data_IF_241619674018
#
_entry.id   IF_241619674018
#
_cell.length_a   1.000
_cell.length_b   1.000
_cell.length_c   1.000
_cell.angle_alpha   90.00
_cell.angle_beta   90.00
_cell.angle_gamma   90.00
#
_symmetry.space_group_name_H-M   'P 1'
#
loop_
_entity.id
_entity.type
_entity.pdbx_description
1 polymer ?
#
# COMPACT_ATOMS: atom_id res chain seq x y z
N UNK A 1 -3.77 -12.30 -16.93
CA UNK A 1 -3.90 -12.82 -15.50
C UNK A 1 -4.26 -11.19 -14.10
N UNK A 2 -5.80 -11.64 -13.63
CA UNK A 2 -5.77 -10.30 -13.02
C UNK A 2 -4.81 -10.48 -11.82
N UNK A 3 -4.48 -9.19 -11.73
CA UNK A 3 -3.15 -9.31 -10.35
C UNK A 3 -4.19 -8.80 -9.71
N UNK A 4 -4.49 -9.90 -7.96
CA UNK A 4 -4.77 -9.05 -6.95
C UNK A 4 -4.43 -8.47 -6.00
N UNK A 5 -5.02 -7.19 -5.66
CA UNK A 5 -4.63 -6.04 -5.19
C UNK A 5 -4.19 -6.13 -3.55
N UNK A 6 -5.05 -7.50 -3.40
CA UNK A 6 -4.98 -7.91 -1.93
C UNK A 6 -3.56 -8.60 -1.66
N UNK A 7 -3.75 -8.77 -2.56
CA UNK A 7 -2.30 -10.02 -2.22
C UNK A 7 -1.09 -8.78 -2.34
N UNK A 8 -1.15 -7.85 -3.37
CA UNK A 8 0.01 -7.06 -3.29
C UNK A 8 -0.06 -6.30 -1.89
N UNK A 9 -1.04 -5.96 -1.51
CA UNK A 9 -0.92 -4.79 -0.48
C UNK A 9 -0.47 -5.70 1.00
N UNK A 10 -0.95 -7.09 1.08
CA UNK A 10 -0.73 -8.93 1.95
C UNK A 10 0.63 -8.40 1.91
N UNK A 11 1.24 -8.57 0.46
CA UNK A 11 3.16 -9.13 0.25
C UNK A 11 3.82 -7.59 0.64
N UNK A 12 3.36 -6.82 0.98
CA UNK A 12 3.66 -5.54 1.01
C UNK A 12 4.77 -4.80 -0.26
N UNK A 13 4.11 -5.04 -0.92
CA UNK A 13 4.38 -4.54 -2.72
C UNK A 13 3.27 -3.68 -2.85
N UNK A 14 2.48 -3.14 -2.34
CA UNK A 14 1.61 -2.55 -2.72
C UNK A 14 1.35 -0.85 -1.14
N UNK A 15 1.43 -0.12 -1.40
CA UNK A 15 0.88 0.67 -0.02
C UNK A 15 0.30 1.90 -0.35
N UNK A 16 -0.52 2.73 0.51
CA UNK A 16 -0.94 3.87 0.48
C UNK A 16 -0.08 5.39 1.04
N UNK A 17 0.34 6.29 0.34
CA UNK A 17 0.55 7.76 0.75
C UNK A 17 -0.20 8.27 0.83
N UNK A 18 0.03 9.25 2.51
CA UNK A 18 -1.17 10.03 2.67
C UNK A 18 -0.89 11.43 1.86
N UNK A 19 -2.01 12.04 1.21
CA UNK A 19 -1.83 13.44 0.60
C UNK A 19 -2.88 14.40 1.47
N UNK A 20 -4.49 14.29 1.06
CA UNK A 20 -5.29 15.19 1.71
C UNK A 20 -6.50 13.77 2.52
N UNK A 21 -6.77 14.80 3.40
CA UNK A 21 -7.63 13.86 4.41
C UNK A 21 -8.68 12.83 4.00
N UNK A 22 -7.93 11.31 3.94
CA UNK A 22 -9.04 10.61 3.38
C UNK A 22 -9.18 10.22 2.14
N UNK A 23 -7.80 11.05 1.24
CA UNK A 23 -7.42 10.86 -0.22
C UNK A 23 -6.03 10.03 0.07
N UNK A 24 -5.60 9.00 -0.38
CA UNK A 24 -4.13 8.49 -0.73
C UNK A 24 -3.88 8.14 -2.19
N UNK A 25 -2.37 8.17 -2.07
CA UNK A 25 -1.78 7.96 -3.56
C UNK A 25 -1.25 6.49 -3.52
N UNK A 26 -1.33 5.91 -4.82
CA UNK A 26 -0.88 4.62 -4.77
C UNK A 26 0.44 4.43 -4.45
N UNK A 27 1.10 3.47 -4.27
CA UNK A 27 3.02 3.29 -4.29
C UNK A 27 2.93 1.82 -4.33
N UNK A 28 4.17 1.02 -5.50
CA UNK A 28 4.29 0.15 -5.65
C UNK A 28 5.69 -0.19 -5.98
N UNK A 29 6.10 -1.50 -5.37
CA UNK A 29 7.33 -1.61 -6.42
C UNK A 29 7.41 -2.27 -7.70
N UNK A 30 6.23 -2.40 -8.16
CA UNK A 30 5.99 -2.49 -9.50
C UNK A 30 5.39 -1.45 -9.92
N UNK A 31 5.47 -1.14 -11.51
CA UNK A 31 4.47 -0.18 -12.32
C UNK A 31 3.13 -0.22 -12.02
N UNK A 32 2.67 0.62 -11.75
CA UNK A 32 1.17 0.48 -11.08
C UNK A 32 0.12 0.03 -12.10
N UNK A 33 0.45 0.50 -13.05
CA UNK A 33 -0.43 -0.72 -14.92
C UNK A 33 -0.19 -1.33 -14.55
N UNK A 34 0.96 -2.03 -14.21
CA UNK A 34 1.28 -3.84 -14.29
C UNK A 34 0.22 -4.47 -13.29
N UNK A 35 0.04 -3.93 -12.37
CA UNK A 35 -0.84 -4.36 -11.18
C UNK A 35 -2.30 -4.16 -11.67
N UNK A 36 -2.78 -3.22 -12.82
CA UNK A 36 -4.26 -3.01 -13.08
C UNK A 36 -4.36 -1.67 -12.43
N UNK A 37 -3.81 -0.99 -11.78
CA UNK A 37 -4.39 0.23 -11.42
C UNK A 37 -4.16 1.60 -12.23
N UNK A 38 -4.77 2.12 -13.03
CA UNK A 38 -4.61 3.32 -13.48
C UNK A 38 -5.08 4.52 -12.94
N UNK A 39 -5.60 4.51 -11.53
CA UNK A 39 -5.97 5.93 -10.86
C UNK A 39 -4.65 6.17 -10.24
N UNK A 40 -4.58 7.23 -10.28
CA UNK A 40 -3.17 7.61 -8.79
C UNK A 40 -3.43 7.61 -7.59
N UNK A 41 -5.00 8.07 -7.13
CA UNK A 41 -5.23 8.44 -6.06
C UNK A 41 -6.74 7.65 -5.51
N UNK A 42 -6.63 6.49 -4.41
CA UNK A 42 -7.71 6.22 -3.55
C UNK A 42 -8.57 7.20 -2.57
N UNK A 43 -9.62 7.26 -2.23
CA UNK A 43 -10.29 7.66 -1.34
C UNK A 43 -11.38 6.33 -0.51
N UNK A 44 -10.55 6.39 0.60
CA UNK A 44 -11.49 5.81 1.81
C UNK A 44 -12.79 5.83 1.65
N UNK A 45 -14.26 5.66 1.56
CA UNK A 45 -15.39 5.64 2.49
C UNK A 45 -15.44 4.94 3.78
N UNK A 46 -15.73 4.89 4.67
CA UNK A 46 -16.25 4.66 5.71
C UNK A 46 -17.94 4.69 5.78
N UNK A 47 -18.51 3.21 4.98
CA UNK A 47 -20.00 3.40 5.65
C UNK A 47 -20.87 3.59 6.59
N UNK A 48 -19.68 3.38 7.35
CA UNK A 48 -20.26 3.76 9.29
C UNK A 48 -19.96 5.03 10.04
N UNK A 49 -20.71 5.90 9.99
CA UNK A 49 -20.01 7.33 10.51
C UNK A 49 -19.37 7.01 12.02
N UNK A 50 -19.72 5.57 12.60
CA UNK A 50 -19.07 5.41 13.87
C UNK A 50 -18.26 4.83 14.08
N UNK A 51 -17.18 4.33 12.83
CA UNK A 51 -15.51 3.76 12.65
C UNK A 51 -14.97 4.53 12.42
N UNK A 52 -14.03 4.90 12.80
CA UNK A 52 -13.00 5.78 12.81
C UNK A 52 -12.72 5.64 11.31
N UNK A 53 -12.89 6.37 10.39
CA UNK A 53 -12.42 6.81 8.35
C UNK A 53 -11.26 5.89 8.33
N UNK A 54 -10.81 4.59 8.02
CA UNK A 54 -9.26 4.25 8.26
C UNK A 54 -8.38 5.07 8.62
N UNK A 55 -8.10 4.66 9.81
CA UNK A 55 -7.22 5.09 10.70
C UNK A 55 -5.88 5.23 10.06
N UNK A 56 -5.46 6.58 9.47
CA UNK A 56 -4.47 6.87 8.51
C UNK A 56 -3.04 6.06 9.41
N UNK A 57 -3.49 6.42 10.03
CA UNK A 57 -1.91 5.66 11.23
C UNK A 57 -1.68 4.04 10.95
N UNK A 58 -2.29 3.16 10.49
CA UNK A 58 -1.87 2.10 10.48
C UNK A 58 -1.92 1.93 9.00
N UNK A 59 -2.22 2.39 7.76
CA UNK A 59 -1.43 2.87 6.59
C UNK A 59 0.04 3.36 6.20
N UNK A 60 -0.09 4.27 7.19
CA UNK A 60 1.10 4.71 7.71
C UNK A 60 2.54 4.04 8.05
N UNK A 61 1.71 2.66 9.30
CA UNK A 61 3.13 2.04 9.33
C UNK A 61 3.02 0.71 8.97
N UNK A 62 1.70 0.40 7.81
CA UNK A 62 2.22 -0.70 6.52
C UNK A 62 2.91 0.20 5.51
N UNK A 63 2.49 1.34 5.51
CA UNK A 63 3.90 1.86 4.35
C UNK A 63 5.35 1.78 4.63
N UNK A 64 5.58 2.38 6.36
CA UNK A 64 6.38 2.26 6.38
C UNK A 64 7.33 0.83 6.88
N UNK A 65 6.27 -0.14 7.23
CA UNK A 65 7.26 -1.49 6.76
C UNK A 65 7.66 -2.09 5.19
N UNK A 66 6.52 -1.50 4.13
CA UNK A 66 6.66 -1.83 2.73
C UNK A 66 8.15 -0.72 2.68
N UNK A 67 8.36 0.35 3.07
CA UNK A 67 9.38 0.51 2.66
C UNK A 67 10.77 0.12 3.31
N UNK A 68 10.34 -0.94 4.99
CA UNK A 68 11.44 -1.14 5.04
C UNK A 68 12.05 -2.38 4.29
N UNK A 69 10.99 -3.37 4.27
CA UNK A 69 11.17 -4.28 3.10
C UNK A 69 12.12 -4.64 1.84
N UNK A 70 11.99 -3.31 1.09
CA UNK A 70 11.97 -2.76 0.10
C UNK A 70 13.31 -2.17 -0.17
N UNK A 71 12.89 -0.96 0.34
CA UNK A 71 14.04 -0.09 0.31
C UNK A 71 15.08 0.55 1.24
N UNK A 72 15.48 -0.58 2.35
CA UNK A 72 16.22 -0.36 3.28
C UNK A 72 17.58 -1.22 2.63
N UNK A 73 17.41 -1.74 1.30
CA UNK A 73 18.42 -2.86 1.19
C UNK A 73 18.85 -4.01 1.56
N UNK A 74 17.79 -4.19 2.54
CA UNK A 74 17.10 -5.61 3.58
C UNK A 74 16.81 -7.06 2.35
N UNK A 75 16.20 -6.32 1.38
CA UNK A 75 15.44 -7.33 1.03
C UNK A 75 16.49 -8.15 -0.02
N UNK A 76 17.86 -7.81 -0.17
CA UNK A 76 19.03 -8.60 -0.84
C UNK A 76 19.62 -9.82 -0.15
N UNK A 77 19.23 -10.01 0.76
CA UNK A 77 19.60 -11.34 1.72
C UNK A 77 18.87 -11.60 2.26
N UNK A 78 17.22 -12.43 2.18
CA UNK A 78 16.40 -12.98 3.02
C UNK A 78 16.31 -14.51 2.68
N UNK A 79 17.44 -14.64 1.47
CA UNK A 79 17.58 -16.87 0.90
C UNK A 79 19.00 -17.11 1.30
N UNK A 80 18.93 -17.15 2.22
CA UNK A 80 19.60 -18.07 2.96
C UNK A 80 19.78 -19.27 4.05
N UNK A 81 19.36 -20.48 3.49
CA UNK A 81 19.30 -21.43 3.99
C UNK A 81 18.96 -22.44 3.33
#
# INVERSE_FOLDING_TARGET
VSVDLCDCFDTLELWFEPGVPNRYRFASIHPLEAIGIWKEFITFHSSNPRLPSTSSEYLSIHAACCRIAHLSRASDHLYEL
#
